data_IF_331712344266
#
_entry.id   IF_331712344266
#
_cell.length_a   1.000
_cell.length_b   1.000
_cell.length_c   1.000
_cell.angle_alpha   90.00
_cell.angle_beta   90.00
_cell.angle_gamma   90.00
#
_symmetry.space_group_name_H-M   'P 1'
#
loop_
_entity.id
_entity.type
_entity.pdbx_description
1 polymer ?
#
# COMPACT_ATOMS: atom_id res chain seq x y z
N UNK A 1 -39.37 63.58 70.93
CA UNK A 1 -38.33 63.97 70.41
C UNK A 1 -38.79 64.16 68.78
N UNK A 2 -39.02 65.25 68.05
CA UNK A 2 -38.83 65.24 67.04
C UNK A 2 -37.64 64.67 66.32
N UNK A 3 -37.43 64.03 65.41
CA UNK A 3 -36.56 63.42 64.57
C UNK A 3 -36.01 64.24 63.23
N UNK A 4 -36.54 65.21 63.12
CA UNK A 4 -36.52 65.99 61.59
C UNK A 4 -34.96 66.52 62.02
N UNK A 5 -34.07 66.05 60.95
CA UNK A 5 -32.88 66.13 60.84
C UNK A 5 -33.57 68.08 59.37
N UNK A 6 -32.24 68.93 60.26
CA UNK A 6 -32.27 70.25 59.37
C UNK A 6 -31.81 69.96 57.71
N UNK A 7 -31.65 68.75 57.28
CA UNK A 7 -30.79 68.27 56.14
C UNK A 7 -32.01 67.47 55.33
N UNK A 8 -33.31 67.94 55.13
CA UNK A 8 -34.40 66.77 54.36
C UNK A 8 -33.92 66.39 52.96
N UNK A 9 -32.74 66.96 52.20
CA UNK A 9 -32.66 66.46 50.87
C UNK A 9 -31.86 64.57 50.84
N UNK A 10 -32.41 63.94 50.34
CA UNK A 10 -31.97 62.48 50.20
C UNK A 10 -30.42 62.27 49.86
N UNK A 11 -30.00 63.65 49.14
CA UNK A 11 -28.20 63.58 48.56
C UNK A 11 -27.87 64.59 49.19
N UNK A 12 -28.23 64.72 50.64
CA UNK A 12 -27.27 66.02 51.18
C UNK A 12 -26.73 65.19 53.01
N UNK A 13 -26.29 66.13 53.14
CA UNK A 13 -25.41 65.63 54.57
C UNK A 13 -25.06 66.77 55.07
N UNK A 14 -24.60 66.63 56.87
CA UNK A 14 -24.49 67.72 57.98
C UNK A 14 -22.83 67.96 57.55
N UNK A 15 -22.59 69.43 57.26
CA UNK A 15 -21.54 69.64 57.90
C UNK A 15 -21.25 70.58 58.62
N UNK A 16 -20.08 70.39 59.18
CA UNK A 16 -19.54 71.85 60.82
C UNK A 16 -19.40 73.20 60.05
N UNK A 17 -20.39 74.09 60.28
CA UNK A 17 -20.41 75.46 61.05
C UNK A 17 -19.14 76.23 60.91
N UNK A 18 -18.89 76.85 59.51
CA UNK A 18 -17.59 77.51 59.90
C UNK A 18 -17.60 78.98 60.74
N UNK A 19 -18.77 79.46 61.19
CA UNK A 19 -19.03 80.36 61.84
C UNK A 19 -19.73 80.28 63.28
N UNK A 20 -19.81 79.63 63.90
CA UNK A 20 -20.34 78.96 65.53
C UNK A 20 -20.69 77.45 65.47
N UNK A 21 -21.74 77.68 66.60
CA UNK A 21 -21.97 76.26 67.10
C UNK A 21 -23.38 75.94 66.30
N UNK A 22 -22.99 74.43 65.36
CA UNK A 22 -24.32 74.20 64.51
C UNK A 22 -23.73 73.24 63.38
N UNK A 23 -24.64 72.95 62.50
CA UNK A 23 -24.32 72.47 61.05
C UNK A 23 -25.16 73.03 59.94
N UNK A 24 -24.25 73.17 59.25
CA UNK A 24 -25.00 73.60 57.66
C UNK A 24 -25.16 71.88 56.96
N UNK A 25 -26.37 72.25 55.76
CA UNK A 25 -26.37 71.14 54.90
C UNK A 25 -25.59 71.24 53.56
N UNK A 26 -24.80 70.48 53.14
CA UNK A 26 -24.19 71.03 51.97
C UNK A 26 -25.44 69.21 51.30
N UNK A 27 -25.02 69.83 49.41
CA UNK A 27 -25.24 68.53 48.41
C UNK A 27 -24.21 67.67 48.69
N UNK A 28 -24.27 65.87 48.50
CA UNK A 28 -23.54 64.94 48.47
C UNK A 28 -22.73 65.30 47.17
N UNK A 29 -21.57 64.77 46.81
CA UNK A 29 -20.95 65.36 46.13
C UNK A 29 -21.39 64.79 44.60
N UNK A 30 -21.36 65.36 43.40
CA UNK A 30 -21.84 65.06 42.07
C UNK A 30 -23.53 65.36 42.30
N UNK A 31 -23.93 66.11 43.07
CA UNK A 31 -25.31 66.94 43.40
C UNK A 31 -25.44 68.52 43.79
N UNK A 32 -26.46 69.05 42.91
CA UNK A 32 -26.06 70.31 43.33
C UNK A 32 -27.76 71.04 43.62
N UNK A 33 -28.09 72.21 44.43
CA UNK A 33 -29.14 72.94 44.88
C UNK A 33 -28.93 73.17 46.08
N UNK A 34 -30.76 73.05 46.62
CA UNK A 34 -30.89 73.48 48.02
C UNK A 34 -30.53 72.03 49.25
N UNK A 35 -30.30 71.98 49.80
CA UNK A 35 -30.17 70.93 50.96
C UNK A 35 -30.99 70.57 52.00
N UNK A 36 -31.88 72.01 51.90
CA UNK A 36 -32.71 71.85 53.08
C UNK A 36 -34.69 71.94 52.28
N UNK A 37 -34.32 71.66 51.29
CA UNK A 37 -35.34 71.23 50.54
C UNK A 37 -36.19 69.94 50.42
N UNK A 38 -37.04 69.35 50.21
CA UNK A 38 -37.15 67.54 50.17
C UNK A 38 -36.96 67.65 48.63
N UNK A 39 -36.08 66.71 48.03
CA UNK A 39 -35.42 66.74 46.91
C UNK A 39 -35.01 67.94 46.42
N UNK A 40 -34.31 68.32 47.32
CA UNK A 40 -33.49 70.02 46.74
C UNK A 40 -32.17 70.14 46.26
N UNK A 41 -31.30 68.26 46.49
CA UNK A 41 -30.04 68.41 45.68
C UNK A 41 -30.77 67.52 44.33
N UNK A 42 -29.88 68.26 43.58
CA UNK A 42 -30.67 67.26 41.83
C UNK A 42 -28.99 66.77 42.00
N UNK A 43 -29.06 65.34 41.04
CA UNK A 43 -28.02 65.14 40.28
C UNK A 43 -27.41 65.96 39.30
N UNK A 44 -26.09 66.40 39.13
CA UNK A 44 -25.34 67.05 38.21
C UNK A 44 -25.08 66.46 36.91
N UNK A 45 -25.87 66.88 36.14
CA UNK A 45 -25.66 66.29 34.82
C UNK A 45 -24.25 66.75 33.93
N UNK A 46 -22.93 65.86 34.52
CA UNK A 46 -21.76 66.39 34.23
C UNK A 46 -21.78 66.20 32.65
N UNK A 47 -22.44 64.97 32.19
CA UNK A 47 -22.64 64.84 30.47
C UNK A 47 -22.94 66.03 30.02
N UNK A 48 -24.37 67.05 30.17
CA UNK A 48 -24.85 68.28 30.07
C UNK A 48 -23.83 69.35 30.23
N UNK A 49 -23.41 69.42 31.20
CA UNK A 49 -22.64 70.65 31.87
C UNK A 49 -21.25 70.59 30.23
N UNK A 50 -20.69 69.42 30.40
CA UNK A 50 -19.46 69.33 28.89
C UNK A 50 -20.08 70.17 27.88
N UNK A 51 -21.39 69.75 27.60
CA UNK A 51 -22.20 70.61 26.28
C UNK A 51 -22.40 71.63 26.31
N UNK A 52 -22.42 72.31 27.35
CA UNK A 52 -22.63 73.75 27.40
C UNK A 52 -21.18 74.57 27.55
N UNK A 53 -20.32 74.46 28.59
CA UNK A 53 -19.33 74.91 28.38
C UNK A 53 -17.98 74.50 28.38
N UNK A 54 -16.55 74.57 27.50
CA UNK A 54 -15.22 74.20 27.12
C UNK A 54 -14.93 73.97 28.82
N UNK A 55 -14.94 74.89 29.40
CA UNK A 55 -14.57 74.50 31.47
C UNK A 55 -14.87 73.39 31.73
N UNK A 56 -16.01 72.85 31.16
CA UNK A 56 -16.34 71.46 31.99
C UNK A 56 -16.06 70.63 31.14
N UNK A 57 -15.24 70.91 30.07
CA UNK A 57 -14.82 69.46 29.62
C UNK A 57 -13.01 68.63 30.15
N UNK A 58 -12.58 69.96 30.62
CA UNK A 58 -11.28 70.00 32.27
C UNK A 58 -11.71 69.52 33.04
N UNK A 59 -12.41 70.03 33.64
CA UNK A 59 -13.46 69.68 34.73
C UNK A 59 -13.78 68.08 34.99
N UNK A 60 -14.82 67.41 33.96
CA UNK A 60 -14.99 66.26 33.80
C UNK A 60 -14.55 65.70 32.35
N UNK A 61 -13.40 64.98 31.95
CA UNK A 61 -12.62 64.53 30.99
C UNK A 61 -13.46 63.12 30.57
N UNK A 62 -13.54 63.19 29.47
CA UNK A 62 -13.90 61.97 28.71
C UNK A 62 -13.46 62.05 27.55
N UNK A 63 -12.30 62.10 26.84
CA UNK A 63 -11.60 61.97 25.85
C UNK A 63 -11.63 60.62 24.83
N UNK A 64 -12.35 60.97 23.39
CA UNK A 64 -12.33 59.74 21.85
C UNK A 64 -13.85 58.62 22.53
N UNK A 65 -14.38 59.18 23.97
CA UNK A 65 -15.61 58.01 24.76
C UNK A 65 -16.83 58.57 24.37
N UNK A 66 -18.01 58.12 25.13
CA UNK A 66 -18.93 58.63 25.01
C UNK A 66 -19.41 58.91 26.38
N UNK A 67 -19.49 60.18 26.78
CA UNK A 67 -20.24 60.63 28.74
C UNK A 67 -21.35 59.83 28.32
N UNK A 68 -21.45 59.15 29.79
CA UNK A 68 -22.83 58.56 30.01
C UNK A 68 -22.85 59.24 31.67
N UNK A 69 -24.16 59.71 32.04
CA UNK A 69 -24.43 60.26 33.64
C UNK A 69 -24.99 58.95 34.28
N UNK A 70 -24.59 59.25 35.62
CA UNK A 70 -24.75 58.60 36.76
C UNK A 70 -25.22 58.98 37.79
N UNK A 71 -25.85 58.52 38.96
CA UNK A 71 -26.19 59.51 40.16
C UNK A 71 -25.39 59.81 40.96
N UNK A 72 -24.99 60.94 41.14
CA UNK A 72 -23.85 60.95 41.89
C UNK A 72 -22.08 60.92 40.95
N UNK A 73 -22.45 60.70 39.49
CA UNK A 73 -21.19 60.86 38.70
C UNK A 73 -21.24 60.64 37.22
N UNK A 74 -20.02 60.53 37.00
CA UNK A 74 -20.32 60.22 35.66
C UNK A 74 -19.49 59.11 34.97
N UNK A 75 -19.65 57.92 33.83
CA UNK A 75 -18.39 57.26 33.19
C UNK A 75 -18.55 57.50 32.03
N UNK A 76 -16.90 57.50 31.41
CA UNK A 76 -16.56 57.60 29.94
C UNK A 76 -16.90 56.19 29.23
N UNK A 77 -17.86 55.87 28.56
CA UNK A 77 -17.90 54.72 27.99
C UNK A 77 -16.75 54.28 26.47
N UNK A 78 -16.07 53.44 26.46
CA UNK A 78 -15.32 53.36 24.60
C UNK A 78 -15.99 53.41 23.70
N UNK A 79 -16.20 53.37 22.67
CA UNK A 79 -16.79 53.00 21.58
C UNK A 79 -16.20 51.82 20.97
N UNK A 80 -16.98 50.62 20.44
CA UNK A 80 -16.54 49.56 19.47
C UNK A 80 -15.12 49.95 18.85
N UNK A 81 -14.14 48.83 19.57
CA UNK A 81 -12.62 48.87 18.89
C UNK A 81 -11.63 50.00 19.02
N UNK A 82 -12.26 50.58 20.50
CA UNK A 82 -11.18 51.70 21.36
C UNK A 82 -11.52 50.48 22.59
N UNK A 83 -10.03 50.74 23.79
CA UNK A 83 -10.32 50.76 25.21
C UNK A 83 -9.58 51.52 25.72
N UNK A 84 -9.67 51.49 27.19
CA UNK A 84 -9.53 52.39 28.11
C UNK A 84 -7.75 52.81 28.04
N UNK A 85 -7.24 54.17 27.81
CA UNK A 85 -6.19 54.02 27.76
C UNK A 85 -5.40 54.06 29.51
N UNK A 86 -5.86 53.28 30.24
CA UNK A 86 -5.51 53.60 31.26
C UNK A 86 -5.84 54.48 32.27
N UNK A 87 -6.82 55.68 31.99
CA UNK A 87 -7.52 56.46 33.09
C UNK A 87 -8.93 56.02 32.96
N UNK A 88 -9.98 56.56 33.55
CA UNK A 88 -11.45 56.43 33.95
C UNK A 88 -12.00 57.36 32.63
N UNK A 89 -10.97 57.99 32.18
CA UNK A 89 -11.71 59.16 31.46
C UNK A 89 -11.09 59.27 30.21
N UNK A 90 -10.30 58.61 29.34
CA UNK A 90 -10.22 58.02 28.30
C UNK A 90 -10.05 57.23 27.16
N UNK A 91 -10.06 56.81 26.08
CA UNK A 91 -10.10 55.87 25.38
C UNK A 91 -9.00 55.78 24.05
N UNK A 92 -8.52 55.18 23.75
CA UNK A 92 -7.45 54.91 22.98
C UNK A 92 -8.13 53.44 22.24
N UNK A 93 -7.30 53.66 20.22
CA UNK A 93 -7.82 52.63 19.66
C UNK A 93 -6.93 51.79 20.39
N UNK A 94 -7.66 49.87 19.94
CA UNK A 94 -7.39 48.68 20.49
C UNK A 94 -6.39 48.26 19.61
N UNK A 95 -6.15 48.60 18.38
CA UNK A 95 -5.17 48.41 17.09
C UNK A 95 -4.79 49.48 16.71
N UNK A 96 -4.01 49.84 16.38
CA UNK A 96 -2.61 50.75 16.16
C UNK A 96 -2.71 50.69 14.60
N UNK A 97 -2.91 51.43 13.82
CA UNK A 97 -2.72 51.06 12.13
C UNK A 97 -1.50 50.46 11.45
N UNK A 98 -0.52 50.20 12.28
CA UNK A 98 -0.04 49.35 11.87
C UNK A 98 -0.24 48.10 12.41
N UNK A 99 -1.19 47.95 13.21
CA UNK A 99 -1.36 46.51 14.13
C UNK A 99 -2.63 46.08 12.68
N UNK A 100 -3.05 46.57 12.24
CA UNK A 100 -4.12 46.27 11.32
C UNK A 100 -3.67 46.02 9.91
N UNK A 101 -2.58 46.71 9.60
CA UNK A 101 -1.79 46.28 8.32
C UNK A 101 -1.06 44.74 8.32
N UNK A 102 -0.26 45.16 9.87
CA UNK A 102 0.06 43.86 10.18
C UNK A 102 -0.49 42.72 10.23
N UNK A 103 -1.89 42.69 10.35
CA UNK A 103 -2.74 41.71 10.68
C UNK A 103 -3.17 41.03 9.34
N UNK A 104 -3.21 42.53 8.70
CA UNK A 104 -3.94 42.08 7.11
C UNK A 104 -2.69 41.06 6.30
N UNK A 105 -1.77 41.67 5.97
CA UNK A 105 -0.37 41.49 5.44
C UNK A 105 -0.49 39.32 5.91
N UNK A 106 -0.11 39.43 7.41
CA UNK A 106 -0.62 38.00 8.16
C UNK A 106 -1.52 37.18 7.26
N UNK A 107 -2.84 37.51 7.40
CA UNK A 107 -3.95 36.65 7.05
C UNK A 107 -3.84 36.80 4.90
N UNK A 108 -3.16 37.49 4.46
CA UNK A 108 -2.93 37.72 3.16
C UNK A 108 -1.70 36.45 2.71
N UNK A 109 -0.94 36.34 2.98
CA UNK A 109 0.39 35.76 3.56
C UNK A 109 0.09 33.87 3.65
N UNK A 110 -0.74 33.74 4.81
CA UNK A 110 -0.97 32.58 5.05
C UNK A 110 -1.99 31.81 3.76
N UNK A 111 -2.96 32.82 3.35
CA UNK A 111 -4.25 32.26 2.46
C UNK A 111 -3.32 31.90 0.95
N UNK A 112 -1.95 32.75 0.23
CA UNK A 112 -1.44 32.58 -0.36
C UNK A 112 -0.44 31.61 -0.14
N UNK A 113 0.05 31.39 0.66
CA UNK A 113 0.81 29.82 0.90
C UNK A 113 0.22 28.62 0.99
N UNK A 114 -1.20 28.62 2.04
CA UNK A 114 -2.37 27.47 1.80
C UNK A 114 -2.44 26.89 0.24
N UNK A 115 -2.51 27.93 -0.41
CA UNK A 115 -3.20 28.16 -1.88
C UNK A 115 -1.84 27.73 -2.98
N UNK A 116 -0.91 27.98 -2.85
CA UNK A 116 0.68 27.61 -3.02
C UNK A 116 0.70 25.78 -2.95
N UNK A 117 0.67 25.64 -1.59
CA UNK A 117 0.57 24.76 -1.04
C UNK A 117 -0.42 23.32 -1.92
N UNK A 118 -1.61 23.90 -1.95
CA UNK A 118 -2.81 23.18 -2.33
C UNK A 118 -2.36 22.86 -4.19
N UNK A 119 -1.78 24.31 -4.59
CA UNK A 119 -1.45 23.41 -6.27
C UNK A 119 -0.51 22.80 -6.60
N UNK A 120 0.97 22.69 -5.59
CA UNK A 120 1.91 21.94 -5.38
C UNK A 120 1.65 20.20 -4.97
N UNK A 121 0.84 20.16 -3.94
CA UNK A 121 0.01 19.02 -3.77
C UNK A 121 -0.55 18.26 -5.08
N UNK A 122 -1.61 19.32 -5.70
CA UNK A 122 -2.61 18.48 -7.14
C UNK A 122 -1.46 18.59 -8.00
N UNK A 123 0.09 19.31 -8.43
CA UNK A 123 0.86 19.09 -9.22
C UNK A 123 1.56 17.85 -8.89
N UNK A 124 1.93 17.58 -7.82
CA UNK A 124 2.48 16.29 -7.56
C UNK A 124 1.80 14.71 -7.67
N UNK A 125 0.22 15.16 -7.18
CA UNK A 125 -0.65 14.21 -7.50
C UNK A 125 -0.71 13.55 -9.04
N UNK A 126 -0.96 14.45 -10.16
CA UNK A 126 -0.54 14.65 -10.93
C UNK A 126 0.56 14.24 -11.73
N UNK A 127 1.44 14.32 -11.30
CA UNK A 127 2.72 14.09 -11.76
C UNK A 127 2.65 12.66 -11.20
N UNK A 128 2.29 12.26 -10.37
CA UNK A 128 2.62 10.74 -9.70
C UNK A 128 1.30 9.68 -10.30
N UNK A 129 0.12 10.42 -10.81
CA UNK A 129 -0.95 9.93 -11.77
C UNK A 129 -0.12 9.15 -13.24
N UNK A 130 0.48 10.45 -13.39
CA UNK A 130 0.86 10.22 -15.04
C UNK A 130 1.92 9.46 -15.27
N UNK A 131 3.06 9.13 -14.21
CA UNK A 131 4.24 7.78 -13.89
C UNK A 131 3.55 6.66 -13.49
N UNK A 132 2.09 6.42 -12.58
CA UNK A 132 1.82 5.30 -12.73
C UNK A 132 0.96 4.78 -13.90
N UNK A 133 0.73 5.80 -15.13
CA UNK A 133 -0.13 5.46 -15.95
C UNK A 133 1.21 4.84 -17.21
N UNK A 134 2.46 5.30 -17.02
CA UNK A 134 3.29 4.97 -17.99
C UNK A 134 3.90 3.59 -17.68
N UNK A 135 3.96 3.61 -15.77
CA UNK A 135 4.30 2.33 -16.03
C UNK A 135 3.32 0.95 -16.28
N UNK A 136 2.08 1.41 -15.94
CA UNK A 136 1.08 0.49 -16.46
C UNK A 136 0.76 0.58 -17.66
N UNK A 137 1.35 1.23 -18.50
CA UNK A 137 2.00 1.45 -20.84
C UNK A 137 3.06 0.11 -20.46
N UNK A 138 3.72 0.61 -19.72
CA UNK A 138 4.73 -0.27 -20.21
C UNK A 138 5.14 -1.81 -19.92
N UNK A 139 4.77 -1.60 -18.62
CA UNK A 139 4.08 -3.33 -17.90
C UNK A 139 3.38 -4.36 -18.39
N UNK A 140 2.92 -3.78 -20.45
CA UNK A 140 2.00 -4.25 -20.77
C UNK A 140 0.45 -4.09 -20.52
N UNK A 141 0.00 -3.61 -19.49
CA UNK A 141 -1.31 -3.35 -19.01
C UNK A 141 -2.38 -2.92 -20.17
N UNK A 142 -1.90 -1.93 -21.56
CA UNK A 142 -3.21 -2.62 -22.21
C UNK A 142 -3.16 -3.31 -22.97
N UNK A 143 -1.73 -4.52 -23.48
CA UNK A 143 -1.98 -5.71 -23.61
C UNK A 143 -2.94 -6.74 -23.24
N UNK A 144 -3.05 -6.44 -21.95
CA UNK A 144 -3.69 -7.22 -20.62
C UNK A 144 -5.21 -6.76 -20.58
N UNK A 145 -5.24 -5.44 -21.19
CA UNK A 145 -7.04 -5.33 -21.00
C UNK A 145 -7.28 -5.05 -22.58
N UNK A 146 -6.76 -5.28 -23.92
CA UNK A 146 -6.91 -5.72 -24.67
C UNK A 146 -7.55 -7.18 -25.01
N UNK A 147 -6.80 -7.85 -24.52
CA UNK A 147 -6.93 -9.58 -24.00
C UNK A 147 -7.70 -9.85 -23.38
N UNK A 148 -8.30 -9.28 -21.85
CA UNK A 148 -9.68 -9.27 -21.19
C UNK A 148 -10.60 -8.61 -21.86
N UNK A 149 -10.60 -7.82 -22.96
CA UNK A 149 -11.78 -7.05 -23.46
C UNK A 149 -11.92 -8.63 -24.75
N UNK A 150 -11.09 -8.82 -25.53
CA UNK A 150 -11.28 -9.57 -26.58
C UNK A 150 -12.06 -11.03 -25.85
N UNK A 151 -11.69 -11.28 -25.23
CA UNK A 151 -12.07 -12.89 -24.58
C UNK A 151 -13.02 -12.84 -23.53
N UNK A 152 -13.67 -11.74 -22.69
CA UNK A 152 -14.50 -11.89 -21.59
C UNK A 152 -13.69 -12.56 -20.61
N UNK A 153 -12.11 -12.39 -20.53
CA UNK A 153 -11.64 -13.38 -19.46
C UNK A 153 -11.65 -12.33 -18.18
N UNK A 154 -12.75 -12.41 -17.62
CA UNK A 154 -13.08 -11.86 -16.38
C UNK A 154 -12.20 -12.21 -14.87
N UNK A 155 -10.92 -13.01 -14.92
CA UNK A 155 -10.56 -13.67 -13.82
C UNK A 155 -9.31 -13.03 -13.42
N UNK A 156 -8.59 -12.66 -13.84
CA UNK A 156 -7.53 -11.74 -13.34
C UNK A 156 -8.19 -9.92 -12.56
N UNK A 157 -7.45 -9.99 -11.48
CA UNK A 157 -7.49 -9.01 -10.92
C UNK A 157 -6.55 -7.72 -11.28
N UNK A 158 -6.45 -6.55 -11.20
CA UNK A 158 -5.95 -5.54 -11.07
C UNK A 158 -5.18 -5.05 -10.08
N UNK A 159 -4.36 -5.49 -9.35
CA UNK A 159 -3.87 -4.70 -7.69
C UNK A 159 -3.34 -2.99 -7.70
N UNK A 160 -3.75 -2.73 -6.76
CA UNK A 160 -2.73 -1.26 -6.51
C UNK A 160 -1.28 -1.94 -5.70
N UNK A 161 -0.32 -1.12 -5.56
CA UNK A 161 0.86 -1.64 -4.70
C UNK A 161 0.94 -1.31 -3.35
N UNK A 162 -0.55 -0.53 -3.16
CA UNK A 162 -1.02 -0.49 -1.59
C UNK A 162 -1.29 -2.11 -1.03
N UNK A 163 -2.18 -2.36 -2.00
CA UNK A 163 -2.74 -3.73 -1.00
C UNK A 163 -1.75 -4.56 -1.24
N UNK A 164 -0.82 -4.54 -2.66
CA UNK A 164 0.15 -5.65 -2.35
C UNK A 164 1.45 -5.04 -1.09
N UNK A 165 1.73 -3.93 -0.88
CA UNK A 165 2.23 -3.80 0.26
C UNK A 165 1.37 -3.94 1.45
N UNK A 166 -0.06 -3.86 1.87
CA UNK A 166 -0.56 -4.60 3.17
C UNK A 166 -0.42 -5.81 3.15
N UNK A 167 -0.42 -7.00 2.10
CA UNK A 167 -0.73 -8.13 1.71
C UNK A 167 0.57 -8.51 2.25
N UNK A 168 1.64 -8.23 1.72
CA UNK A 168 3.47 -8.84 2.32
C UNK A 168 3.57 -7.88 3.49
N UNK A 169 3.58 -7.60 4.41
CA UNK A 169 3.26 -6.90 5.48
C UNK A 169 4.58 -5.50 5.09
N UNK A 170 4.63 -4.79 4.02
CA UNK A 170 5.60 -4.08 3.20
C UNK A 170 7.00 -4.62 3.19
N UNK A 171 6.19 -5.85 2.21
CA UNK A 171 7.81 -6.77 1.90
C UNK A 171 8.56 -7.21 2.63
N UNK A 172 8.30 -7.66 3.89
CA UNK A 172 9.09 -8.25 4.50
C UNK A 172 9.85 -9.78 4.56
N UNK A 173 10.39 -9.15 4.82
CA UNK A 173 11.91 -10.76 4.54
C UNK A 173 11.40 -11.78 4.85
N UNK A 174 11.05 -12.27 6.25
CA UNK A 174 10.30 -13.10 7.31
C UNK A 174 9.13 -13.77 5.99
N UNK A 175 8.02 -13.05 5.60
CA UNK A 175 7.35 -13.58 4.01
C UNK A 175 7.74 -14.33 2.99
N UNK A 176 9.48 -14.17 3.10
CA UNK A 176 9.90 -14.85 1.40
C UNK A 176 10.19 -16.43 1.62
N UNK A 177 9.02 -17.08 0.72
CA UNK A 177 8.45 -18.41 0.48
C UNK A 177 9.77 -18.76 -1.04
N UNK A 178 10.11 -17.54 -1.98
CA UNK A 178 11.68 -18.36 -2.69
C UNK A 178 12.40 -17.13 -3.61
N UNK A 179 13.37 -17.59 -3.71
CA UNK A 179 13.73 -16.58 -4.37
C UNK A 179 15.01 -17.28 -5.40
N UNK A 180 14.51 -17.08 -6.28
CA UNK A 180 15.71 -17.07 -7.77
C UNK A 180 15.61 -15.80 -8.69
N UNK A 181 16.29 -16.87 -9.80
CA UNK A 181 17.02 -15.73 -11.22
C UNK A 181 15.28 -15.20 -11.32
N UNK A 182 14.44 -15.45 -11.23
CA UNK A 182 12.78 -14.74 -11.79
C UNK A 182 12.02 -13.15 -10.64
N UNK A 183 13.38 -13.73 -9.76
CA UNK A 183 13.17 -12.85 -8.40
C UNK A 183 12.95 -13.66 -6.90
N UNK A 184 11.99 -12.60 -6.43
CA UNK A 184 11.59 -13.05 -5.41
C UNK A 184 9.60 -13.54 -5.00
N UNK A 185 9.67 -14.23 -4.25
CA UNK A 185 8.23 -14.71 -3.99
C UNK A 185 7.89 -14.38 -2.35
N UNK A 186 6.79 -13.36 -2.18
CA UNK A 186 6.36 -13.32 -1.04
C UNK A 186 4.86 -14.14 -0.49
N UNK A 187 4.78 -15.02 0.77
CA UNK A 187 3.63 -15.06 1.16
C UNK A 187 2.69 -14.00 1.57
N UNK A 188 1.66 -13.92 1.21
CA UNK A 188 0.96 -12.59 1.23
C UNK A 188 -0.82 -12.96 1.76
N UNK A 189 -1.43 -12.19 2.01
CA UNK A 189 -3.06 -12.11 2.63
C UNK A 189 -3.50 -10.90 2.13
N UNK A 190 -4.71 -11.23 1.14
CA UNK A 190 -5.41 -10.14 0.78
C UNK A 190 -6.53 -9.38 1.58
N UNK A 191 -6.78 -8.23 1.26
CA UNK A 191 -7.84 -8.02 2.34
C UNK A 191 -9.12 -8.70 2.51
N UNK A 192 -9.53 -9.91 1.16
CA UNK A 192 -10.45 -11.10 1.67
C UNK A 192 -9.91 -12.02 2.36
N UNK A 193 -9.49 -12.32 3.49
CA UNK A 193 -8.45 -13.11 3.72
C UNK A 193 -7.83 -14.44 2.58
N UNK A 194 -7.45 -14.37 1.61
CA UNK A 194 -7.17 -15.21 0.92
C UNK A 194 -5.60 -14.95 0.94
N UNK A 195 -5.15 -16.47 0.62
CA UNK A 195 -3.39 -16.44 1.23
C UNK A 195 -3.18 -16.43 -0.62
N UNK A 196 -2.12 -15.70 -0.73
CA UNK A 196 -1.48 -15.45 -1.98
C UNK A 196 0.20 -15.74 -2.03
N UNK A 197 0.63 -16.18 -3.40
CA UNK A 197 2.20 -16.25 -3.57
C UNK A 197 2.58 -14.89 -4.32
N UNK A 198 2.91 -13.96 -4.31
CA UNK A 198 3.27 -12.76 -4.56
C UNK A 198 4.43 -12.67 -5.33
N UNK A 199 4.80 -12.95 -6.51
CA UNK A 199 5.97 -12.76 -6.94
C UNK A 199 6.35 -11.35 -7.86
N UNK A 200 7.55 -11.01 -6.96
CA UNK A 200 8.44 -9.67 -7.67
C UNK A 200 9.33 -10.02 -8.50
N UNK A 201 9.71 -9.21 -9.79
CA UNK A 201 11.24 -9.55 -10.07
C UNK A 201 12.49 -8.81 -9.45
N UNK A 202 13.42 -9.37 -9.58
CA UNK A 202 14.31 -8.23 -9.03
C UNK A 202 15.16 -7.11 -10.12
N UNK A 203 14.80 -7.39 -11.33
CA UNK A 203 15.25 -6.48 -12.22
C UNK A 203 14.49 -6.26 -13.68
N UNK A 204 14.40 -5.31 -13.98
CA UNK A 204 13.49 -4.40 -15.41
C UNK A 204 14.72 -4.50 -16.47
N UNK A 205 15.36 -5.66 -17.10
CA UNK A 205 15.42 -5.32 -18.63
C UNK A 205 14.78 -5.92 -19.79
N UNK A 206 14.45 -5.17 -20.81
CA UNK A 206 13.36 -5.23 -21.60
C UNK A 206 12.98 -6.78 -21.96
N UNK A 207 13.78 -7.49 -22.15
CA UNK A 207 13.13 -9.31 -22.02
C UNK A 207 12.76 -9.60 -20.73
N UNK A 208 12.80 -9.54 -19.89
CA UNK A 208 12.65 -9.69 -18.20
C UNK A 208 10.80 -9.10 -18.54
N UNK A 209 10.50 -7.71 -19.05
CA UNK A 209 8.80 -7.40 -19.45
C UNK A 209 8.44 -8.27 -20.42
N UNK A 210 8.98 -8.58 -21.11
CA UNK A 210 8.14 -9.58 -22.68
C UNK A 210 8.08 -10.09 -21.81
N UNK A 211 8.60 -11.41 -21.44
CA UNK A 211 8.49 -12.81 -20.28
C UNK A 211 7.27 -12.53 -18.79
N UNK A 212 7.25 -11.21 -18.77
CA UNK A 212 5.97 -10.68 -17.57
C UNK A 212 4.70 -10.99 -18.62
N UNK A 213 4.54 -10.24 -19.69
CA UNK A 213 3.81 -9.48 -20.26
C UNK A 213 2.95 -11.07 -20.92
N UNK A 214 4.37 -11.98 -21.31
CA UNK A 214 4.43 -13.18 -21.76
C UNK A 214 3.13 -14.47 -20.80
N UNK A 215 3.79 -14.35 -19.28
CA UNK A 215 3.21 -14.92 -18.67
C UNK A 215 2.21 -15.10 -18.25
N UNK A 216 1.62 -13.48 -17.81
CA UNK A 216 0.12 -13.02 -17.74
C UNK A 216 -0.59 -13.51 -18.82
N UNK A 217 -0.19 -13.15 -19.99
CA UNK A 217 -1.18 -13.75 -21.55
C UNK A 217 -1.46 -15.23 -21.23
N UNK A 218 -0.38 -16.06 -20.67
CA UNK A 218 -0.82 -17.52 -21.37
C UNK A 218 -1.31 -17.66 -19.90
N UNK A 219 -0.80 -17.55 -18.57
CA UNK A 219 -2.06 -17.73 -17.57
C UNK A 219 -3.57 -17.53 -17.53
N UNK A 220 -3.77 -15.84 -18.19
CA UNK A 220 -5.30 -16.02 -18.07
C UNK A 220 -5.68 -16.52 -19.32
N UNK A 221 -5.29 -17.40 -20.15
CA UNK A 221 -5.89 -18.64 -20.58
C UNK A 221 -6.04 -20.20 -20.20
N UNK A 222 -5.20 -20.40 -19.07
CA UNK A 222 -5.46 -21.44 -18.66
C UNK A 222 -6.46 -21.82 -17.35
N UNK A 223 -7.06 -22.80 -17.29
CA UNK A 223 -7.99 -22.71 -16.29
C UNK A 223 -7.85 -24.69 -15.96
N UNK A 224 -7.10 -25.24 -15.42
CA UNK A 224 -6.64 -26.62 -14.84
C UNK A 224 -6.20 -26.34 -13.30
N UNK A 225 -6.75 -27.39 -13.15
CA UNK A 225 -6.50 -28.14 -11.41
C UNK A 225 -5.22 -28.43 -10.98
N UNK A 226 -3.92 -29.02 -11.97
CA UNK A 226 -2.79 -28.79 -11.84
C UNK A 226 -2.07 -28.09 -12.18
N UNK A 227 -2.64 -26.55 -12.82
CA UNK A 227 -1.86 -25.57 -12.85
C UNK A 227 -2.03 -24.39 -11.56
N UNK A 228 -0.84 -23.94 -11.13
CA UNK A 228 -0.92 -22.67 -10.31
C UNK A 228 -1.46 -21.35 -11.12
N UNK A 229 -2.62 -21.49 -10.18
CA UNK A 229 -4.11 -20.20 -10.73
C UNK A 229 -3.24 -18.99 -10.42
N UNK A 230 -2.71 -17.80 -11.66
CA UNK A 230 -2.58 -16.85 -11.22
C UNK A 230 -3.84 -16.17 -10.74
N UNK A 231 -4.08 -15.11 -10.42
CA UNK A 231 -5.48 -14.57 -9.41
C UNK A 231 -5.49 -12.86 -10.36
N UNK A 232 -4.32 -12.20 -10.38
CA UNK A 232 -4.18 -11.06 -10.09
C UNK A 232 -2.49 -10.53 -10.50
N UNK A 233 -2.75 -9.34 -10.75
CA UNK A 233 -1.45 -8.49 -10.90
C UNK A 233 -1.17 -7.02 -10.50
N UNK A 234 0.13 -6.18 -10.49
CA UNK A 234 0.24 -5.29 -10.06
C UNK A 234 1.30 -5.03 -11.10
N UNK A 235 0.86 -2.99 -11.91
CA UNK A 235 1.43 -2.77 -13.31
C UNK A 235 1.57 -1.54 -12.94
N UNK A 236 1.03 -0.63 -11.95
CA UNK A 236 1.32 0.25 -11.82
C UNK A 236 2.35 1.02 -10.82
N UNK A 237 3.15 0.24 -10.98
CA UNK A 237 5.01 -0.02 -10.10
C UNK A 237 6.03 -0.17 -11.37
N UNK A 238 7.25 0.22 -10.68
CA UNK A 238 8.18 0.18 -11.88
C UNK A 238 8.45 -0.91 -11.82
N UNK A 239 8.68 -1.94 -11.04
CA UNK A 239 8.89 -3.72 -10.67
C UNK A 239 7.12 -4.17 -11.09
N UNK A 240 6.69 -4.82 -12.11
CA UNK A 240 5.34 -5.53 -11.81
C UNK A 240 5.61 -6.64 -11.30
N UNK A 241 3.88 -7.04 -10.95
CA UNK A 241 4.05 -8.28 -9.55
C UNK A 241 3.07 -8.74 -9.95
N UNK A 242 3.26 -10.41 -9.87
CA UNK A 242 1.88 -11.29 -10.35
C UNK A 242 1.17 -11.90 -9.14
N UNK A 243 0.51 -12.01 -8.21
CA UNK A 243 -0.62 -12.57 -7.76
C UNK A 243 -0.73 -14.00 -7.95
N UNK A 244 -0.56 -14.92 -7.37
CA UNK A 244 -0.52 -16.20 -7.56
C UNK A 244 -1.68 -17.09 -6.56
N UNK A 245 -2.15 -18.18 -6.46
CA UNK A 245 -2.61 -18.63 -5.52
C UNK A 245 -1.68 -19.37 -4.69
N UNK A 246 -1.33 -19.15 -3.40
CA UNK A 246 -0.56 -20.07 -2.74
C UNK A 246 -0.48 -21.58 -2.27
N UNK A 247 0.23 -22.35 -2.27
CA UNK A 247 0.61 -23.43 -2.13
C UNK A 247 1.31 -23.76 -1.56
N UNK A 248 0.66 -24.36 -0.02
CA UNK A 248 1.42 -24.61 1.15
C UNK A 248 2.48 -25.89 1.27
N UNK A 249 2.11 -26.69 -0.07
CA UNK A 249 3.42 -27.84 0.68
C UNK A 249 4.48 -27.63 -0.14
N UNK A 250 4.83 -26.58 -0.98
CA UNK A 250 6.04 -25.89 -1.16
C UNK A 250 6.29 -26.39 -2.49
N UNK A 251 7.74 -26.64 -3.25
CA UNK A 251 8.16 -27.78 -4.49
C UNK A 251 8.41 -28.95 -4.19
N UNK A 252 8.19 -29.49 -5.29
CA UNK A 252 8.45 -30.98 -5.72
C UNK A 252 10.20 -31.09 -5.04
N UNK A 253 10.76 -30.26 -5.75
CA UNK A 253 12.27 -30.30 -5.53
C UNK A 253 12.57 -30.35 -3.67
N UNK A 254 12.22 -29.67 -3.43
CA UNK A 254 11.99 -29.43 -1.42
C UNK A 254 11.74 -30.63 -1.13
N UNK A 255 10.21 -31.19 -1.75
CA UNK A 255 9.42 -32.56 -1.05
C UNK A 255 10.53 -33.62 -1.43
N UNK A 256 11.51 -33.61 -2.29
CA UNK A 256 12.34 -34.93 -2.84
C UNK A 256 13.68 -34.86 -2.04
N UNK A 257 14.19 -33.80 -2.33
CA UNK A 257 15.93 -33.61 -1.63
C UNK A 257 15.86 -32.47 -0.24
N UNK A 258 14.45 -31.67 0.36
CA UNK A 258 14.45 -31.43 1.43
C UNK A 258 15.51 -32.16 2.65
N UNK A 259 16.18 -31.23 3.45
CA UNK A 259 16.87 -31.78 4.72
C UNK A 259 16.03 -32.04 5.93
N UNK A 260 14.50 -32.45 5.74
CA UNK A 260 13.70 -32.69 6.61
C UNK A 260 12.85 -34.00 5.92
N UNK A 261 13.21 -34.49 4.64
CA UNK A 261 13.13 -35.67 4.07
C UNK A 261 13.16 -36.96 4.39
N UNK A 262 12.63 -36.97 6.04
CA UNK A 262 12.52 -38.53 6.26
C UNK A 262 11.74 -39.14 6.63
N UNK A 263 10.66 -39.02 6.12
CA UNK A 263 9.56 -40.12 5.67
C UNK A 263 9.53 -40.58 4.10
N UNK A 264 9.73 -42.18 4.45
CA UNK A 264 9.65 -42.52 3.03
C UNK A 264 8.53 -41.84 2.25
N UNK A 265 8.55 -42.18 0.57
CA UNK A 265 7.71 -41.35 -0.39
C UNK A 265 7.22 -42.31 -1.00
N UNK A 266 6.26 -42.97 -0.61
CA UNK A 266 5.62 -44.30 -1.45
C UNK A 266 5.37 -44.47 -2.93
N UNK A 267 5.03 -45.21 -3.63
CA UNK A 267 5.56 -44.88 -5.19
C UNK A 267 4.12 -44.77 -5.56
N UNK A 268 2.76 -45.13 -4.69
CA UNK A 268 1.79 -44.44 -5.40
C UNK A 268 1.44 -42.77 -5.71
N UNK A 269 2.10 -42.13 -4.28
CA UNK A 269 2.15 -40.90 -4.73
C UNK A 269 3.36 -40.22 -5.05
N UNK A 270 4.27 -41.04 -5.50
CA UNK A 270 5.02 -40.18 -7.06
C UNK A 270 4.17 -40.47 -8.16
N UNK A 271 4.08 -41.47 -8.24
CA UNK A 271 3.11 -42.46 -9.77
C UNK A 271 1.87 -41.16 -9.39
N UNK A 272 1.20 -40.17 -8.65
CA UNK A 272 0.04 -39.45 -8.60
C UNK A 272 0.57 -38.00 -8.97
N UNK A 273 1.77 -37.86 -8.98
CA UNK A 273 2.55 -36.42 -8.62
C UNK A 273 2.70 -36.42 -10.19
N UNK A 274 3.47 -37.65 -10.93
CA UNK A 274 3.65 -37.83 -12.25
C UNK A 274 2.30 -37.76 -12.96
N UNK A 275 1.30 -38.50 -13.07
CA UNK A 275 0.34 -37.99 -13.19
C UNK A 275 -0.35 -37.26 -13.70
N UNK A 276 -0.33 -36.64 -12.73
CA UNK A 276 -1.19 -34.87 -12.44
C UNK A 276 -0.14 -34.17 -12.98
N UNK A 277 1.18 -34.18 -12.86
CA UNK A 277 1.93 -33.12 -14.04
C UNK A 277 1.44 -33.13 -15.38
N UNK A 278 1.62 -34.47 -15.75
CA UNK A 278 2.02 -35.03 -17.28
C UNK A 278 0.38 -34.71 -17.62
N UNK A 279 -0.63 -34.62 -16.88
CA UNK A 279 -2.02 -34.04 -17.39
C UNK A 279 -2.09 -32.60 -17.57
N UNK A 280 -1.31 -32.01 -16.89
CA UNK A 280 -1.02 -30.52 -16.69
C UNK A 280 -0.44 -30.05 -18.23
N UNK A 281 0.75 -31.08 -18.38
CA UNK A 281 1.90 -30.40 -19.31
C UNK A 281 1.07 -31.00 -20.84
N UNK A 282 0.27 -31.98 -20.85
CA UNK A 282 -1.12 -32.58 -21.97
C UNK A 282 -2.38 -31.17 -22.01
N UNK A 283 -2.68 -30.91 -21.21
CA UNK A 283 -3.06 -29.97 -21.29
C UNK A 283 -2.29 -28.56 -22.07
N UNK A 284 -1.73 -28.08 -21.69
CA UNK A 284 -1.21 -26.94 -22.27
C UNK A 284 -0.37 -27.18 -23.90
N UNK A 285 -0.11 -28.81 -24.40
CA UNK A 285 0.23 -28.89 -25.46
C UNK A 285 -1.39 -29.41 -26.48
N UNK A 286 -2.57 -29.97 -25.88
CA UNK A 286 -3.14 -30.25 -26.90
C UNK A 286 -4.44 -29.71 -26.75
N UNK A 287 -4.65 -29.44 -25.30
CA UNK A 287 -6.17 -28.46 -25.13
C UNK A 287 -6.62 -27.17 -25.09
N UNK A 288 -5.30 -26.05 -25.19
CA UNK A 288 -5.59 -24.82 -25.74
C UNK A 288 -5.85 -24.43 -26.65
N UNK A 289 -5.95 -23.14 -27.06
CA UNK A 289 -6.63 -22.50 -28.32
C UNK A 289 -5.43 -22.22 -29.34
N UNK A 290 -4.29 -22.49 -28.93
CA UNK A 290 -2.67 -22.33 -28.96
C UNK A 290 -1.90 -23.55 -28.38
N UNK A 291 -1.05 -24.41 -29.23
CA UNK A 291 -0.09 -24.78 -27.99
C UNK A 291 1.03 -24.02 -27.50
N UNK A 292 0.78 -24.09 -25.93
CA UNK A 292 1.38 -23.86 -24.98
C UNK A 292 2.78 -24.28 -24.52
N UNK A 293 3.91 -23.82 -24.59
CA UNK A 293 5.11 -24.75 -24.40
C UNK A 293 5.55 -24.17 -22.93
N UNK A 294 5.84 -25.08 -22.04
CA UNK A 294 5.93 -24.65 -20.69
C UNK A 294 7.34 -24.24 -20.68
N UNK A 295 8.36 -25.00 -21.25
CA UNK A 295 9.48 -24.68 -21.41
C UNK A 295 11.03 -24.36 -20.79
N UNK A 296 10.22 -24.26 -19.08
CA UNK A 296 11.28 -24.89 -17.76
C UNK A 296 10.50 -26.08 -17.29
N UNK A 297 9.87 -26.92 -17.44
CA UNK A 297 9.58 -27.93 -17.01
C UNK A 297 10.96 -28.89 -16.18
N UNK A 298 10.32 -28.29 -14.66
CA UNK A 298 11.41 -29.21 -13.26
C UNK A 298 10.60 -29.35 -11.97
N UNK A 299 12.03 -30.10 -11.36
CA UNK A 299 10.93 -30.08 -9.89
C UNK A 299 10.80 -28.97 -9.17
N UNK A 300 11.55 -28.01 -9.41
CA UNK A 300 11.20 -26.51 -8.27
C UNK A 300 9.85 -26.06 -8.95
N UNK A 301 9.35 -26.20 -10.35
CA UNK A 301 8.03 -25.64 -10.92
C UNK A 301 7.19 -26.29 -10.53
N UNK A 302 7.30 -27.80 -10.08
CA UNK A 302 6.03 -28.49 -9.33
C UNK A 302 6.05 -28.07 -8.22
N UNK A 303 4.58 -27.84 -7.77
CA UNK A 303 4.57 -27.23 -6.43
C UNK A 303 2.96 -28.37 -6.01
N UNK A 304 3.24 -28.47 -4.54
CA UNK A 304 2.23 -29.63 -4.01
C UNK A 304 1.25 -28.86 -3.03
N UNK A 305 0.37 -29.57 -2.90
CA UNK A 305 -0.95 -28.88 -1.91
C UNK A 305 -0.86 -29.64 -0.87
N UNK A 306 -1.96 -29.07 0.10
CA UNK A 306 -2.04 -29.89 1.45
C UNK A 306 -2.00 -30.92 1.22
N UNK A 307 -3.21 -31.83 0.25
CA UNK A 307 -3.48 -32.82 0.06
C UNK A 307 -2.24 -34.19 -1.10
N UNK A 308 -1.35 -33.34 -1.17
CA UNK A 308 -0.05 -33.43 -2.34
C UNK A 308 -0.41 -33.57 -3.88
N UNK A 309 -1.54 -32.73 -3.96
CA UNK A 309 -1.79 -33.07 -5.58
C UNK A 309 -0.50 -31.90 -6.33
N UNK A 310 -0.06 -32.75 -7.43
CA UNK A 310 1.01 -31.46 -8.39
C UNK A 310 -0.15 -30.38 -8.56
N UNK A 311 1.04 -29.09 -8.98
CA UNK A 311 0.40 -27.81 -9.64
C UNK A 311 1.49 -27.41 -10.46
N UNK A 312 1.49 -27.19 -11.70
CA UNK A 312 2.72 -26.71 -12.36
C UNK A 312 3.05 -25.21 -12.33
N UNK A 313 3.56 -24.58 -12.18
CA UNK A 313 3.95 -23.19 -11.99
C UNK A 313 5.17 -22.38 -12.66
N UNK A 314 5.56 -21.08 -12.70
CA UNK A 314 6.17 -20.47 -13.15
C UNK A 314 6.33 -20.79 -14.72
N UNK A 315 5.61 -19.90 -15.24
CA UNK A 315 5.32 -19.50 -16.72
C UNK A 315 6.18 -18.86 -17.62
N UNK A 316 6.98 -17.68 -16.93
CA UNK A 316 8.10 -16.82 -17.32
C UNK A 316 9.16 -17.61 -18.71
N UNK A 317 9.05 -19.02 -18.72
CA UNK A 317 9.63 -19.27 -19.96
C UNK A 317 9.07 -19.27 -21.11
N UNK A 318 7.46 -19.64 -20.94
CA UNK A 318 6.63 -20.37 -21.55
C UNK A 318 6.71 -19.68 -23.21
N UNK A 319 6.22 -20.54 -23.97
CA UNK A 319 6.01 -19.69 -25.30
C UNK A 319 5.04 -20.59 -25.72
N UNK A 320 3.75 -19.44 -26.79
CA UNK A 320 2.85 -19.67 -27.76
C UNK A 320 3.46 -20.19 -29.24
N UNK A 321 3.05 -21.15 -29.68
CA UNK A 321 3.00 -21.56 -30.66
C UNK A 321 1.95 -20.44 -32.03
N UNK A 322 3.06 -19.80 -32.83
CA UNK A 322 2.38 -19.14 -33.74
C UNK A 322 1.37 -20.58 -34.34
N UNK A 323 0.37 -20.27 -35.10
CA UNK A 323 -0.43 -20.54 -36.11
C UNK A 323 0.41 -20.96 -37.51
N UNK A 324 1.24 -19.55 -38.35
CA UNK A 324 1.64 -19.35 -39.24
C UNK A 324 2.85 -20.23 -38.69
N UNK A 325 3.51 -20.89 -39.51
CA UNK A 325 4.78 -21.85 -39.54
C UNK A 325 6.27 -21.51 -39.88
N UNK A 326 6.32 -19.93 -39.84
CA UNK A 326 7.62 -19.29 -40.25
C UNK A 326 7.89 -18.18 -38.97
N UNK A 327 7.67 -17.89 -37.59
CA UNK A 327 8.27 -16.60 -36.65
C UNK A 327 8.80 -17.67 -35.82
N UNK A 328 10.57 -18.04 -35.40
CA UNK A 328 10.85 -17.75 -34.54
C UNK A 328 10.55 -17.98 -33.25
N UNK A 329 11.29 -18.91 -32.77
CA UNK A 329 11.60 -18.95 -31.22
C UNK A 329 13.04 -19.19 -31.04
N UNK A 330 13.74 -18.28 -30.42
CA UNK A 330 15.17 -18.19 -30.31
C UNK A 330 14.95 -17.71 -29.06
N UNK A 331 15.13 -18.19 -27.91
CA UNK A 331 15.86 -18.06 -26.61
C UNK A 331 15.96 -19.40 -25.46
N UNK A 332 17.70 -19.69 -25.36
CA UNK A 332 17.77 -20.94 -24.53
C UNK A 332 17.54 -20.70 -23.07
N UNK A 333 16.05 -20.37 -22.68
CA UNK A 333 15.82 -20.05 -21.32
C UNK A 333 15.80 -21.78 -20.68
N UNK A 334 16.08 -22.06 -19.83
CA UNK A 334 15.58 -23.96 -19.09
C UNK A 334 16.99 -23.37 -18.14
N UNK A 335 16.69 -24.86 -17.28
CA UNK A 335 17.51 -25.16 -16.00
C UNK A 335 18.74 -26.06 -16.70
N UNK A 336 19.72 -25.78 -16.13
CA UNK A 336 21.39 -26.88 -16.66
C UNK A 336 20.64 -28.56 -15.98
N UNK A 337 20.60 -29.63 -16.48
CA UNK A 337 20.02 -30.83 -16.13
C UNK A 337 19.01 -31.42 -16.66
N UNK A 338 17.78 -30.07 -17.14
CA UNK A 338 16.64 -30.69 -17.74
C UNK A 338 16.59 -30.09 -19.07
N UNK A 339 17.40 -29.47 -19.55
CA UNK A 339 17.54 -28.96 -20.86
C UNK A 339 17.91 -29.62 -22.15
N UNK A 340 16.37 -30.29 -23.25
CA UNK A 340 16.93 -30.93 -24.12
C UNK A 340 17.89 -30.63 -25.34
N UNK A 341 19.03 -31.75 -25.48
CA UNK A 341 19.71 -31.56 -25.82
C UNK A 341 19.52 -31.14 -27.92
N UNK A 342 18.70 -31.85 -27.97
CA UNK A 342 18.38 -31.13 -29.39
C UNK A 342 17.87 -29.97 -29.81
N UNK A 343 17.00 -29.87 -28.62
CA UNK A 343 16.35 -28.43 -28.35
C UNK A 343 17.24 -27.18 -28.54
N UNK A 344 18.67 -27.68 -27.45
CA UNK A 344 19.56 -26.61 -27.03
C UNK A 344 20.93 -26.55 -28.56
N UNK A 345 20.73 -27.41 -29.01
CA UNK A 345 21.41 -27.58 -30.44
C UNK A 345 20.63 -26.57 -31.67
N UNK A 346 19.57 -27.63 -31.71
CA UNK A 346 18.53 -26.02 -32.67
C UNK A 346 18.28 -25.34 -32.44
N UNK A 347 18.14 -24.71 -31.23
CA UNK A 347 17.76 -23.50 -30.61
C UNK A 347 16.06 -23.16 -31.15
N UNK A 348 15.45 -24.57 -31.29
CA UNK A 348 14.09 -24.38 -31.12
C UNK A 348 13.10 -25.06 -29.71
N UNK A 349 12.61 -24.12 -29.27
CA UNK A 349 11.41 -25.17 -28.25
C UNK A 349 10.69 -25.94 -28.79
N UNK A 350 10.51 -26.81 -28.47
CA UNK A 350 9.09 -27.63 -28.87
C UNK A 350 8.45 -28.52 -27.79
N UNK A 351 7.12 -28.78 -27.93
CA UNK A 351 6.51 -29.66 -26.88
C UNK A 351 7.40 -30.97 -26.70
N UNK A 352 8.41 -31.22 -27.66
CA UNK A 352 9.20 -32.40 -27.13
C UNK A 352 10.51 -31.77 -25.78
N UNK A 353 10.79 -30.82 -26.19
CA UNK A 353 11.29 -30.10 -24.92
C UNK A 353 10.88 -30.18 -23.99
N UNK A 354 9.60 -29.80 -23.28
CA UNK A 354 8.67 -30.19 -22.31
C UNK A 354 8.69 -31.71 -21.94
N UNK A 355 8.75 -32.28 -22.75
CA UNK A 355 8.41 -33.88 -22.72
C UNK A 355 9.81 -34.72 -22.00
N UNK A 356 11.17 -34.17 -22.56
CA UNK A 356 12.54 -34.65 -22.11
C UNK A 356 12.40 -33.66 -20.63
N UNK A 357 12.43 -32.64 -20.61
CA UNK A 357 12.33 -31.98 -19.09
C UNK A 357 11.38 -33.02 -18.05
N UNK A 358 10.58 -33.00 -18.87
CA UNK A 358 9.77 -34.20 -17.66
C UNK A 358 10.52 -35.28 -17.51
N UNK A 359 10.44 -36.16 -18.51
CA UNK A 359 11.36 -37.30 -18.54
C UNK A 359 12.10 -37.21 -17.46
N UNK A 360 13.15 -35.97 -17.35
CA UNK A 360 14.40 -35.53 -15.98
C UNK A 360 13.53 -35.89 -14.43
N UNK A 361 12.11 -35.18 -14.51
CA UNK A 361 11.12 -34.67 -13.47
C UNK A 361 11.12 -36.56 -12.78
N UNK A 362 10.86 -37.13 -14.20
CA UNK A 362 10.16 -39.10 -13.74
C UNK A 362 11.38 -39.51 -13.06
N UNK A 363 12.99 -39.03 -13.68
CA UNK A 363 14.17 -40.08 -13.39
C UNK A 363 14.34 -39.39 -11.87
N UNK A 364 13.97 -37.77 -11.47
CA UNK A 364 14.20 -37.54 -9.74
C UNK A 364 13.23 -38.23 -9.03
N UNK A 365 11.63 -38.70 -9.65
CA UNK A 365 10.58 -39.20 -8.57
C UNK A 365 11.30 -41.03 -8.13
N UNK A 366 11.46 -41.13 -9.40
CA UNK A 366 12.71 -42.74 -9.30
C UNK A 366 13.53 -43.01 -8.53
N UNK A 367 14.10 -42.14 -8.65
CA UNK A 367 15.71 -42.05 -7.73
C UNK A 367 15.89 -41.43 -6.40
N UNK A 368 14.80 -40.34 -6.37
CA UNK A 368 15.40 -39.31 -5.47
C UNK A 368 16.88 -38.81 -5.24
N UNK A 369 17.52 -38.91 -6.70
CA UNK A 369 18.34 -37.79 -7.08
C UNK A 369 18.05 -36.54 -7.29
N UNK A 370 18.75 -35.35 -7.18
CA UNK A 370 19.13 -34.67 -8.13
C UNK A 370 19.50 -34.20 -9.07
N UNK A 371 18.60 -33.66 -10.30
CA UNK A 371 18.95 -33.79 -12.18
C UNK A 371 20.11 -33.44 -12.50
N UNK A 372 21.13 -32.83 -11.18
CA UNK A 372 22.44 -32.38 -11.22
C UNK A 372 22.88 -33.00 -9.73
N UNK A 373 23.44 -34.10 -9.64
CA UNK A 373 24.08 -34.92 -8.19
C UNK A 373 25.79 -35.24 -8.52
N UNK A 374 25.94 -35.40 -7.11
CA UNK A 374 26.98 -35.54 -6.83
C UNK A 374 26.91 -36.65 -7.06
N UNK A 375 28.09 -37.29 -7.30
CA UNK A 375 28.56 -38.64 -7.46
C UNK A 375 29.27 -39.62 -6.40
N UNK A 376 29.52 -40.67 -5.72
CA UNK A 376 30.26 -41.28 -4.66
C UNK A 376 32.04 -40.60 -5.22
N UNK A 377 32.68 -40.30 -6.11
CA UNK A 377 33.55 -39.69 -6.35
C UNK A 377 33.74 -38.32 -6.10
N UNK A 378 33.00 -37.30 -5.88
CA UNK A 378 32.81 -35.76 -5.25
C UNK A 378 32.77 -35.18 -7.28
N UNK A 379 32.32 -35.75 -8.18
CA UNK A 379 31.94 -35.25 -9.66
C UNK A 379 30.63 -34.90 -9.45
N UNK A 380 30.08 -34.04 -10.13
CA UNK A 380 28.97 -33.53 -10.84
C UNK A 380 28.31 -34.19 -11.79
N UNK A 381 27.11 -35.13 -11.60
CA UNK A 381 27.10 -35.54 -12.46
C UNK A 381 25.23 -35.82 -12.87
N UNK A 382 24.97 -35.63 -14.43
CA UNK A 382 23.85 -35.66 -14.80
C UNK A 382 23.25 -36.50 -14.86
N UNK A 383 21.72 -36.49 -14.45
CA UNK A 383 20.45 -37.90 -13.97
C UNK A 383 19.94 -37.66 -15.27
N UNK A 384 19.92 -37.15 -16.41
CA UNK A 384 19.86 -37.38 -17.69
C UNK A 384 20.69 -38.25 -18.90
N UNK A 385 21.85 -37.81 -18.29
CA UNK A 385 23.20 -38.93 -18.48
C UNK A 385 23.35 -40.17 -18.20
N UNK A 386 23.84 -40.18 -17.06
CA UNK A 386 23.83 -41.10 -16.23
C UNK A 386 23.02 -42.44 -15.89
N UNK A 387 21.41 -42.41 -16.18
CA UNK A 387 20.80 -43.43 -16.07
C UNK A 387 20.53 -44.10 -17.19
N UNK A 388 20.08 -43.14 -18.76
CA UNK A 388 19.94 -43.62 -19.54
C UNK A 388 21.44 -45.34 -19.76
N UNK A 389 22.54 -44.36 -19.70
CA UNK A 389 24.01 -45.60 -19.67
C UNK A 389 23.87 -46.20 -18.62
N UNK A 390 23.01 -46.32 -17.56
CA UNK A 390 22.95 -47.88 -16.57
C UNK A 390 21.82 -48.74 -17.17
N UNK A 391 20.71 -47.84 -17.56
CA UNK A 391 19.38 -48.40 -18.23
C UNK A 391 20.13 -49.26 -18.95
N UNK A 392 21.03 -49.11 -20.56
CA UNK A 392 21.36 -49.71 -21.48
C UNK A 392 22.60 -51.11 -20.85
N UNK A 393 23.33 -50.71 -19.78
CA UNK A 393 24.08 -51.84 -18.95
C UNK A 393 23.22 -52.62 -17.84
N UNK A 394 21.84 -52.76 -18.45
CA UNK A 394 20.75 -53.17 -17.35
C UNK A 394 21.45 -53.14 -15.53
N UNK A 395 22.14 -51.93 -15.37
CA UNK A 395 22.50 -51.52 -13.60
C UNK A 395 21.55 -50.77 -13.70
N UNK A 396 20.55 -50.06 -13.70
CA UNK A 396 19.83 -49.15 -13.35
C UNK A 396 19.36 -49.12 -11.77
N UNK A 397 19.00 -50.42 -11.54
CA UNK A 397 18.27 -50.84 -10.26
C UNK A 397 19.12 -50.01 -9.03
N UNK A 398 20.13 -50.13 -9.25
CA UNK A 398 21.43 -49.54 -8.41
C UNK A 398 21.35 -47.51 -8.03
N UNK A 399 20.44 -47.59 -9.17
CA UNK A 399 20.10 -45.90 -9.16
C UNK A 399 18.89 -45.64 -8.34
N UNK A 400 18.42 -46.32 -8.17
CA UNK A 400 16.65 -46.45 -7.48
C UNK A 400 16.47 -46.22 -6.36
N UNK A 401 15.77 -45.29 -6.06
CA UNK A 401 15.40 -45.20 -4.49
C UNK A 401 14.93 -46.67 -3.79
N UNK A 402 15.88 -47.07 -2.26
CA UNK A 402 15.57 -48.32 -2.31
C UNK A 402 14.11 -47.95 -1.20
N UNK A 403 13.39 -47.01 -0.96
CA UNK A 403 12.35 -47.37 -0.58
C UNK A 403 11.12 -47.99 -1.42
N UNK A 404 11.08 -47.97 -2.73
CA UNK A 404 10.21 -48.29 -3.89
C UNK A 404 10.75 -49.32 -4.51
N UNK A 405 11.57 -49.82 -3.95
CA UNK A 405 12.09 -51.31 -4.48
C UNK A 405 11.20 -52.95 -3.84
N UNK A 406 10.55 -53.11 -4.58
CA UNK A 406 9.95 -54.32 -4.37
C UNK A 406 9.43 -55.32 -5.31
N UNK A 407 9.38 -56.33 -5.35
CA UNK A 407 9.54 -57.23 -6.61
C UNK A 407 8.53 -56.82 -8.08
N UNK A 408 7.08 -57.10 -7.25
CA UNK A 408 5.76 -56.17 -7.67
C UNK A 408 5.81 -54.66 -8.60
N UNK A 409 6.74 -54.01 -7.94
CA UNK A 409 7.36 -52.45 -8.44
C UNK A 409 7.53 -52.58 -9.07
N UNK A 410 9.25 -53.33 -9.39
CA UNK A 410 9.98 -53.04 -10.51
C UNK A 410 9.34 -52.85 -11.99
N UNK A 411 8.05 -54.00 -12.62
CA UNK A 411 7.62 -53.78 -14.05
C UNK A 411 6.91 -52.31 -13.86
N UNK A 412 6.67 -51.47 -12.78
CA UNK A 412 6.50 -50.31 -13.27
C UNK A 412 7.20 -49.31 -12.95
N UNK A 413 8.33 -49.72 -12.53
CA UNK A 413 9.78 -48.61 -12.47
C UNK A 413 10.41 -49.12 -13.81
N UNK A 414 10.08 -49.98 -14.46
CA UNK A 414 10.74 -50.34 -15.95
C UNK A 414 9.93 -50.14 -16.75
N UNK A 415 8.46 -49.31 -16.88
CA UNK A 415 7.88 -48.67 -17.69
C UNK A 415 7.94 -47.09 -17.37
N UNK A 416 8.14 -47.03 -16.37
CA UNK A 416 8.42 -45.49 -16.25
C UNK A 416 9.90 -45.20 -16.92
N UNK A 417 10.80 -46.27 -16.24
CA UNK A 417 12.31 -45.58 -17.33
C UNK A 417 12.31 -45.85 -18.78
N UNK A 418 11.69 -46.69 -19.25
CA UNK A 418 11.11 -47.09 -20.51
C UNK A 418 10.49 -44.93 -21.21
N UNK A 419 9.51 -44.53 -20.57
CA UNK A 419 9.30 -43.42 -20.49
C UNK A 419 9.58 -42.31 -20.67
N UNK A 420 10.72 -42.23 -19.41
CA UNK A 420 11.60 -41.03 -19.32
C UNK A 420 12.70 -41.12 -20.43
N UNK A 421 12.38 -41.78 -21.84
CA UNK A 421 13.58 -41.82 -22.85
C UNK A 421 12.53 -42.04 -23.71
N UNK A 422 11.41 -41.22 -23.97
CA UNK A 422 10.57 -41.40 -25.33
C UNK A 422 10.88 -39.82 -25.54
#
# INVERSE_FOLDING_TARGET
MPNDYACISVNSHCVAANNGPGYLCQCSKGYEGNPYLLNGCQDTDECALRKQNTKYKDLYPCTKGVCHNTPGSYFCKCKKGTKSDGTDFGCQSLHSPADKMVIGLSVSVTVVMALACLLLMQLQRKRHKKEKDEYFKQNGGLKLYDEMRSRQVDTIRILTEKEIKRATDNYNEDRVIGCGGHGMVYRGTLDDQKEVAIKKSKVISDDWREEFVNEIIVLSQINHRNIVRLLGCCLDVDVPMLVYEFVPGGTLSEFLHGAGCRSPIPLDLRLKIATQSAEALAYLHSSTSRTILHGDVKSANILLDDQLNAKVGDFGASALKSMDESEFIMFVHGTLGYLDPESFISRHLTDKSDVYSFGVVLLELMTRKRAIYTDNFNEKESLSYSFPLMFQKRRHLVMLDTEITDDAVMVVLENMAELAFI
#
